data_IF_938293596884
#
_entry.id   IF_938293596884
#
_cell.length_a   1.000
_cell.length_b   1.000
_cell.length_c   1.000
_cell.angle_alpha   90.00
_cell.angle_beta   90.00
_cell.angle_gamma   90.00
#
_symmetry.space_group_name_H-M   'P 1'
#
loop_
_entity.id
_entity.type
_entity.pdbx_description
1 polymer ?
#
# COMPACT_ATOMS: atom_id res chain seq x y z
N UNK A 1 17.20 1.68 -14.48
CA UNK A 1 17.63 0.15 -13.55
C UNK A 1 16.19 -0.63 -14.60
N UNK A 2 16.60 -1.68 -14.91
CA UNK A 2 15.94 -2.62 -15.34
C UNK A 2 15.60 -4.07 -14.70
N UNK A 3 15.30 -5.15 -15.51
CA UNK A 3 15.32 -6.62 -14.59
C UNK A 3 16.92 -7.16 -14.80
N UNK A 4 16.92 -7.54 -13.97
CA UNK A 4 15.87 -7.98 -12.89
C UNK A 4 16.62 -7.18 -11.49
N UNK A 5 17.20 -5.72 -11.73
CA UNK A 5 17.19 -5.18 -10.07
C UNK A 5 16.28 -4.36 -9.54
N UNK A 6 15.08 -3.72 -10.67
CA UNK A 6 13.87 -3.29 -10.22
C UNK A 6 13.23 -4.00 -9.41
N UNK A 7 12.91 -5.37 -9.50
CA UNK A 7 12.20 -6.34 -8.98
C UNK A 7 13.28 -6.72 -7.53
N UNK A 8 14.12 -6.76 -7.47
CA UNK A 8 14.84 -6.64 -6.48
C UNK A 8 14.70 -6.02 -5.14
N UNK A 9 14.67 -4.31 -5.99
CA UNK A 9 14.81 -3.36 -4.74
C UNK A 9 12.96 -2.87 -4.89
N UNK A 10 13.02 -3.39 -5.57
CA UNK A 10 10.86 -3.20 -5.24
C UNK A 10 10.58 -4.54 -4.05
N UNK A 11 11.14 -5.39 -4.25
CA UNK A 11 10.99 -6.76 -2.97
C UNK A 11 11.49 -5.80 -1.90
N UNK A 12 12.95 -5.15 -1.38
CA UNK A 12 13.23 -5.10 -0.73
C UNK A 12 12.86 -3.85 -0.14
N UNK A 13 11.99 -2.79 -0.71
CA UNK A 13 11.48 -1.86 -0.63
C UNK A 13 10.04 -2.28 0.54
N UNK A 14 9.56 -3.21 -0.32
CA UNK A 14 8.15 -3.63 0.22
C UNK A 14 8.43 -4.14 1.81
N UNK A 15 9.27 -5.20 1.51
CA UNK A 15 9.76 -5.82 3.01
C UNK A 15 9.73 -4.81 4.11
N UNK A 16 10.27 -4.16 3.92
CA UNK A 16 10.60 -3.05 5.32
C UNK A 16 9.34 -2.41 5.68
N UNK A 17 8.74 -1.66 4.03
CA UNK A 17 7.59 -1.18 4.39
C UNK A 17 6.35 -1.72 5.24
N UNK A 18 5.84 -2.95 4.66
CA UNK A 18 5.27 -4.11 5.61
C UNK A 18 5.44 -3.91 6.60
N UNK A 19 6.74 -4.02 6.95
CA UNK A 19 6.94 -4.42 8.76
C UNK A 19 7.03 -3.24 9.49
N UNK A 20 7.10 -1.81 8.26
CA UNK A 20 6.84 -0.47 9.26
C UNK A 20 5.14 -0.47 9.33
N UNK A 21 4.28 -1.01 8.49
CA UNK A 21 2.94 -1.00 8.63
C UNK A 21 2.07 -1.84 9.89
N UNK A 22 2.85 -3.02 9.66
CA UNK A 22 2.93 -4.22 10.69
C UNK A 22 3.21 -4.09 12.30
N UNK A 23 3.74 -3.00 12.77
CA UNK A 23 4.68 -2.22 13.34
C UNK A 23 3.32 -1.08 14.24
N UNK A 24 2.89 -0.47 13.29
CA UNK A 24 2.18 0.41 13.93
C UNK A 24 0.84 0.36 13.41
N UNK A 25 -0.01 -0.64 12.49
CA UNK A 25 -1.14 -0.34 12.40
C UNK A 25 -1.91 -2.08 13.12
N UNK A 26 -0.97 -2.83 13.59
CA UNK A 26 -1.67 -4.09 13.38
C UNK A 26 -1.95 -4.72 14.88
N UNK A 27 -2.97 -4.99 15.19
CA UNK A 27 -3.35 -5.31 16.95
C UNK A 27 -2.55 -6.03 17.74
N UNK A 28 -2.40 -5.84 18.72
CA UNK A 28 -1.36 -6.07 20.06
C UNK A 28 -2.23 -6.79 20.92
N UNK A 29 -1.30 -7.66 21.63
CA UNK A 29 -1.86 -8.74 22.71
C UNK A 29 -1.25 -8.29 23.74
N UNK A 30 -1.60 -8.85 24.99
CA UNK A 30 -0.44 -8.44 26.07
C UNK A 30 0.08 -10.04 26.80
N UNK A 31 1.06 -9.92 26.39
CA UNK A 31 1.43 -11.54 26.70
C UNK A 31 2.33 -11.49 28.50
N UNK A 32 2.38 -12.20 29.05
CA UNK A 32 3.29 -13.07 29.91
C UNK A 32 4.14 -14.28 29.71
N UNK A 33 5.34 -14.45 29.18
CA UNK A 33 5.83 -15.38 28.43
C UNK A 33 7.43 -16.20 29.64
N UNK A 34 7.52 -17.01 29.87
CA UNK A 34 8.18 -17.60 30.47
C UNK A 34 9.69 -17.75 29.40
N UNK A 35 10.65 -17.19 29.94
CA UNK A 35 11.91 -17.08 28.96
C UNK A 35 12.70 -18.49 29.79
N UNK A 36 13.56 -17.98 29.21
CA UNK A 36 14.85 -19.63 29.84
C UNK A 36 15.05 -19.63 31.09
N UNK A 37 15.28 -18.03 31.44
CA UNK A 37 15.99 -17.51 33.44
C UNK A 37 14.91 -18.25 34.09
N UNK A 38 13.06 -18.71 34.02
CA UNK A 38 12.98 -19.33 34.38
C UNK A 38 13.36 -20.33 35.57
N UNK A 39 14.43 -21.07 34.65
CA UNK A 39 14.74 -22.55 35.51
C UNK A 39 15.77 -22.04 36.52
N UNK A 40 16.29 -20.69 36.48
CA UNK A 40 17.03 -20.26 37.39
C UNK A 40 16.48 -19.27 38.67
N UNK A 41 15.53 -18.68 38.15
CA UNK A 41 14.23 -17.68 38.92
C UNK A 41 13.09 -17.24 38.19
N UNK A 42 12.23 -17.55 39.31
CA UNK A 42 10.77 -16.87 39.36
C UNK A 42 10.23 -15.74 38.31
N UNK A 43 11.48 -14.91 38.59
CA UNK A 43 11.53 -13.69 38.11
C UNK A 43 12.01 -13.71 36.33
N UNK A 44 12.04 -14.98 36.08
CA UNK A 44 12.36 -15.53 34.38
C UNK A 44 11.11 -15.46 33.63
N UNK A 45 9.86 -14.52 33.73
CA UNK A 45 8.92 -13.98 33.22
C UNK A 45 8.81 -13.00 32.77
N UNK A 46 8.59 -12.64 30.97
CA UNK A 46 8.44 -11.38 30.54
C UNK A 46 6.92 -10.71 30.27
N UNK A 47 6.95 -10.00 30.32
CA UNK A 47 5.49 -9.19 30.25
C UNK A 47 5.10 -8.07 29.21
N UNK A 48 4.70 -8.11 28.16
CA UNK A 48 4.27 -6.99 27.19
C UNK A 48 3.54 -7.20 26.12
N UNK A 49 3.45 -6.39 25.11
CA UNK A 49 2.56 -6.51 24.47
C UNK A 49 3.05 -6.87 22.73
N UNK A 50 2.89 -7.85 22.01
CA UNK A 50 2.97 -8.36 21.23
C UNK A 50 1.94 -8.70 20.08
N UNK A 51 2.70 -8.85 18.79
CA UNK A 51 1.75 -8.75 17.45
C UNK A 51 0.54 -9.91 17.75
N UNK A 52 -0.49 -9.40 18.03
CA UNK A 52 -1.67 -10.47 17.75
C UNK A 52 -1.33 -11.31 16.60
N UNK A 53 -0.99 -12.63 16.43
CA UNK A 53 -0.90 -13.44 15.61
C UNK A 53 -1.61 -14.17 14.79
N UNK A 54 -3.20 -14.08 15.58
CA UNK A 54 -4.49 -14.40 14.92
C UNK A 54 -5.61 -12.85 14.17
N UNK A 55 -4.73 -12.20 14.08
CA UNK A 55 -5.15 -10.57 13.48
C UNK A 55 -5.54 -11.27 12.03
N UNK A 56 -6.69 -11.35 11.39
CA UNK A 56 -7.13 -11.19 9.87
C UNK A 56 -6.56 -9.94 8.70
N UNK A 57 -5.62 -10.53 8.06
CA UNK A 57 -5.00 -9.52 7.37
C UNK A 57 -5.87 -9.96 5.72
N UNK A 58 -5.95 -9.14 4.77
CA UNK A 58 -6.08 -9.51 3.37
C UNK A 58 -5.32 -8.48 2.15
N UNK A 59 -3.93 -8.47 1.86
CA UNK A 59 -3.58 -8.10 1.00
C UNK A 59 -4.36 -8.15 -0.65
N UNK A 60 -4.55 -6.74 -0.92
CA UNK A 60 -5.03 -6.46 -2.13
C UNK A 60 -3.42 -6.13 -3.49
N UNK A 61 -3.95 -7.53 -4.25
CA UNK A 61 -2.90 -7.15 -5.68
C UNK A 61 -4.17 -6.22 -6.68
N UNK A 62 -3.84 -5.04 -7.00
CA UNK A 62 -4.60 -4.13 -8.06
C UNK A 62 -3.55 -4.28 -9.22
N UNK A 63 -4.12 -5.34 -10.40
CA UNK A 63 -3.07 -5.77 -11.29
C UNK A 63 -2.76 -4.18 -12.39
N UNK A 64 -1.82 -4.22 -13.04
CA UNK A 64 -0.66 -4.80 -12.74
C UNK A 64 0.41 -4.50 -11.90
N UNK A 65 0.98 -3.54 -11.55
CA UNK A 65 1.57 -2.60 -10.63
C UNK A 65 1.76 -3.32 -9.69
N UNK A 66 0.41 -3.74 -8.42
CA UNK A 66 0.65 -4.13 -7.38
C UNK A 66 0.92 -5.49 -7.33
N UNK A 67 0.98 -6.13 -8.77
CA UNK A 67 1.08 -7.82 -8.40
C UNK A 67 2.81 -8.34 -7.38
N UNK A 68 3.55 -7.67 -8.11
CA UNK A 68 4.88 -8.33 -7.63
C UNK A 68 4.62 -7.60 -5.96
N UNK A 69 4.58 -5.91 -5.50
CA UNK A 69 4.25 -5.64 -3.79
C UNK A 69 3.00 -6.53 -3.35
N UNK A 70 2.35 -6.81 -3.74
CA UNK A 70 1.02 -7.62 -3.11
C UNK A 70 1.67 -9.02 -2.89
N UNK A 71 2.04 -9.72 -3.80
CA UNK A 71 3.02 -10.78 -3.53
C UNK A 71 3.83 -11.30 -2.36
N UNK A 72 4.82 -9.77 -2.41
CA UNK A 72 5.78 -9.84 -1.22
C UNK A 72 5.47 -9.60 0.07
N UNK A 73 4.04 -8.79 -0.15
CA UNK A 73 3.05 -8.29 1.36
C UNK A 73 2.66 -9.44 1.81
N UNK A 74 1.85 -10.32 0.81
CA UNK A 74 1.54 -11.49 1.43
C UNK A 74 2.65 -12.85 2.05
N UNK A 75 3.51 -12.66 1.27
CA UNK A 75 4.81 -13.47 1.86
C UNK A 75 5.04 -13.00 3.30
N UNK A 76 5.20 -11.45 3.63
CA UNK A 76 6.16 -11.38 4.48
C UNK A 76 4.45 -11.58 5.71
N UNK A 77 3.75 -11.26 5.35
CA UNK A 77 2.10 -11.65 6.57
C UNK A 77 1.97 -13.61 6.81
N UNK A 78 2.13 -14.33 5.79
CA UNK A 78 2.04 -15.81 5.77
C UNK A 78 2.96 -16.10 7.30
N UNK A 79 4.01 -15.10 6.87
CA UNK A 79 5.41 -15.68 7.65
C UNK A 79 5.33 -14.57 9.13
N UNK A 80 4.42 -14.02 9.12
CA UNK A 80 4.27 -13.48 10.78
C UNK A 80 3.44 -13.45 11.15
N UNK A 81 2.30 -14.15 10.88
CA UNK A 81 0.86 -14.02 11.35
C UNK A 81 0.56 -15.56 11.36
N UNK A 82 -0.75 -15.89 11.78
CA UNK A 82 -1.20 -17.38 11.67
C UNK A 82 -1.40 -17.50 10.06
N UNK A 83 -1.33 -18.47 9.43
CA UNK A 83 -1.66 -18.28 7.85
C UNK A 83 -2.99 -18.53 7.36
N UNK A 84 -3.37 -19.03 8.58
CA UNK A 84 -5.10 -18.96 7.90
C UNK A 84 -6.11 -17.97 7.90
N UNK A 85 -5.93 -16.62 8.47
CA UNK A 85 -5.81 -15.65 8.65
C UNK A 85 -5.45 -14.36 8.04
N UNK A 86 -4.55 -15.24 6.90
CA UNK A 86 -4.35 -14.43 6.09
C UNK A 86 -4.42 -14.55 4.56
N UNK A 87 -4.91 -13.58 3.44
CA UNK A 87 -5.62 -13.98 2.36
C UNK A 87 -5.06 -13.07 1.38
N UNK A 88 -4.81 -13.06 -0.01
CA UNK A 88 -4.45 -12.04 -1.14
C UNK A 88 -5.93 -12.00 -2.09
N UNK A 89 -6.38 -10.88 -2.24
CA UNK A 89 -7.52 -10.61 -3.14
C UNK A 89 -6.82 -10.29 -4.31
N UNK A 90 -7.30 -10.41 -5.42
CA UNK A 90 -6.85 -9.23 -6.72
C UNK A 90 -8.27 -8.79 -7.31
N UNK A 91 -7.94 -7.35 -8.27
CA UNK A 91 -8.65 -6.58 -8.43
C UNK A 91 -7.99 -6.36 -9.90
N UNK A 92 -8.69 -6.34 -10.88
CA UNK A 92 -7.90 -6.20 -12.36
C UNK A 92 -8.65 -4.47 -13.31
N UNK A 93 -8.03 -3.98 -12.92
CA UNK A 93 -8.23 -2.32 -13.14
C UNK A 93 -7.32 -2.20 -14.78
N UNK A 94 -8.39 -1.49 -15.31
CA UNK A 94 -8.23 -0.58 -16.46
C UNK A 94 -8.32 1.08 -16.88
N UNK A 95 -7.07 1.72 -17.17
CA UNK A 95 -7.35 3.03 -17.50
C UNK A 95 -8.43 3.47 -18.79
N UNK A 96 -9.57 3.98 -18.64
CA UNK A 96 -10.20 4.44 -19.72
C UNK A 96 -9.73 5.59 -20.52
N UNK A 97 -9.16 5.88 -21.35
CA UNK A 97 -8.32 7.35 -22.17
C UNK A 97 -9.13 7.74 -23.07
N UNK A 98 -9.38 9.39 -23.65
CA UNK A 98 -10.24 9.19 -24.53
C UNK A 98 -9.22 8.75 -25.89
N UNK A 99 -9.69 9.42 -27.14
CA UNK A 99 -9.33 9.45 -28.67
C UNK A 99 -7.58 10.39 -28.90
N UNK A 100 -7.63 10.95 -27.84
CA UNK A 100 -6.25 11.93 -27.44
C UNK A 100 -5.41 11.54 -26.20
N UNK A 101 -5.79 9.94 -26.06
CA UNK A 101 -4.83 9.39 -24.76
C UNK A 101 -4.59 9.98 -23.43
N UNK A 102 -5.45 11.03 -23.11
CA UNK A 102 -5.34 11.48 -22.14
C UNK A 102 -6.53 10.36 -20.93
N UNK A 103 -6.23 10.06 -19.90
CA UNK A 103 -6.77 9.46 -18.63
C UNK A 103 -8.55 10.00 -18.32
N UNK A 104 -9.18 9.94 -18.96
CA UNK A 104 -11.43 10.05 -18.54
C UNK A 104 -11.27 8.97 -17.24
N UNK A 105 -10.77 8.20 -16.92
CA UNK A 105 -11.45 6.95 -15.36
C UNK A 105 -10.83 6.14 -15.44
N UNK A 106 -11.36 5.09 -14.96
CA UNK A 106 -10.83 4.01 -14.67
C UNK A 106 -12.25 2.62 -14.54
N UNK A 107 -11.54 1.87 -15.12
CA UNK A 107 -13.02 0.47 -15.20
C UNK A 107 -12.15 -0.84 -14.72
N UNK A 108 -12.79 -1.41 -13.98
CA UNK A 108 -12.52 -2.87 -13.43
C UNK A 108 -13.40 -3.88 -14.09
N UNK A 109 -12.63 -4.56 -15.09
CA UNK A 109 -12.47 -5.64 -15.60
C UNK A 109 -12.80 -7.24 -15.06
N UNK A 110 -12.35 -7.28 -13.97
CA UNK A 110 -12.75 -8.14 -12.87
C UNK A 110 -12.09 -8.25 -11.52
N UNK A 111 -12.64 -9.05 -10.85
CA UNK A 111 -11.99 -9.27 -9.17
C UNK A 111 -12.04 -10.74 -8.94
N UNK A 112 -11.38 -11.25 -8.16
CA UNK A 112 -11.55 -12.09 -6.80
C UNK A 112 -11.53 -12.08 -5.70
N UNK A 113 -12.09 -11.56 -4.99
CA UNK A 113 -12.58 -11.37 -3.82
C UNK A 113 -12.88 -12.41 -2.61
N UNK A 114 -12.21 -12.61 -1.92
CA UNK A 114 -12.01 -14.36 -0.91
C UNK A 114 -12.87 -14.41 0.10
N UNK A 115 -13.95 -13.28 0.33
CA UNK A 115 -15.00 -12.60 0.91
C UNK A 115 -15.02 -11.46 2.28
N UNK A 116 -15.67 -11.55 3.10
CA UNK A 116 -15.71 -10.09 4.14
C UNK A 116 -14.21 -10.09 4.33
N UNK A 117 -14.56 -8.56 4.58
CA UNK A 117 -13.16 -7.77 5.51
C UNK A 117 -13.30 -7.73 7.32
N UNK A 118 -14.63 -8.35 7.53
CA UNK A 118 -15.36 -7.65 8.68
C UNK A 118 -13.66 -8.06 10.12
N UNK A 119 -13.05 -6.67 10.77
CA UNK A 119 -12.50 -6.81 11.38
C UNK A 119 -10.83 -7.36 11.27
N UNK A 120 -11.00 -7.30 9.87
CA UNK A 120 -9.25 -7.39 9.40
C UNK A 120 -8.52 -6.04 8.87
N UNK A 121 -7.07 -6.09 9.00
CA UNK A 121 -6.32 -5.13 8.51
C UNK A 121 -6.25 -5.23 7.06
N UNK A 122 -6.75 -4.51 5.91
CA UNK A 122 -6.78 -4.42 4.49
C UNK A 122 -5.47 -3.64 3.98
N UNK A 123 -4.58 -4.14 3.24
CA UNK A 123 -3.35 -3.69 2.98
C UNK A 123 -3.50 -3.30 1.41
N UNK A 124 -3.67 -2.39 0.88
CA UNK A 124 -3.48 -2.20 -0.87
C UNK A 124 -1.92 -1.73 -1.40
N UNK A 125 -1.36 -2.47 -1.51
CA UNK A 125 0.09 -2.60 -1.85
C UNK A 125 0.29 -2.05 -3.33
N UNK A 126 0.60 -0.65 -4.01
CA UNK A 126 0.22 -0.24 -5.22
C UNK A 126 1.59 0.60 -5.20
N UNK A 127 2.75 0.63 -5.92
CA UNK A 127 4.03 1.53 -5.66
C UNK A 127 3.85 2.47 -6.16
N UNK A 128 2.90 3.14 -7.20
CA UNK A 128 2.77 4.24 -7.74
C UNK A 128 1.37 4.82 -7.06
N UNK A 129 1.26 5.94 -6.11
CA UNK A 129 0.01 6.50 -6.47
C UNK A 129 0.23 8.29 -6.74
N UNK A 130 -0.48 7.89 -8.08
CA UNK A 130 -0.31 9.01 -9.25
C UNK A 130 -1.90 10.21 -8.87
N UNK A 131 -2.99 9.60 -9.47
CA UNK A 131 -3.88 10.06 -9.09
C UNK A 131 -4.89 9.09 -8.03
N UNK A 132 -4.65 8.61 -7.95
CA UNK A 132 -5.49 7.79 -6.42
C UNK A 132 -6.79 7.29 -7.26
N UNK A 133 -6.97 7.22 -8.94
CA UNK A 133 -8.59 7.00 -9.06
C UNK A 133 -8.68 5.44 -8.48
N UNK A 134 -7.62 4.32 -9.31
CA UNK A 134 -7.79 3.25 -8.97
C UNK A 134 -8.04 2.41 -7.42
N UNK A 135 -6.91 3.18 -6.75
CA UNK A 135 -7.21 3.09 -5.15
C UNK A 135 -8.51 3.67 -4.52
N UNK A 136 -8.89 4.64 -4.92
CA UNK A 136 -10.01 5.14 -4.36
C UNK A 136 -11.08 3.60 -4.74
N UNK A 137 -11.18 3.77 -6.23
CA UNK A 137 -12.43 2.75 -6.23
C UNK A 137 -12.32 1.26 -5.88
N UNK A 138 -10.71 1.27 -5.49
CA UNK A 138 -10.92 -0.70 -5.08
C UNK A 138 -11.23 -0.58 -3.59
N UNK A 139 -10.53 0.62 -3.12
CA UNK A 139 -11.06 0.53 -1.31
C UNK A 139 -12.42 0.65 -1.56
N UNK A 140 -13.35 1.52 -2.00
CA UNK A 140 -14.56 1.54 -2.08
C UNK A 140 -15.40 -0.16 -1.94
N UNK A 141 -15.00 -0.93 -3.11
CA UNK A 141 -15.26 -2.23 -3.26
C UNK A 141 -15.35 -2.91 -1.65
N UNK A 142 -14.30 -2.46 -1.01
CA UNK A 142 -14.14 -3.05 0.37
C UNK A 142 -14.80 -2.54 1.51
N UNK A 143 -15.44 -0.94 1.51
CA UNK A 143 -16.03 -0.56 2.74
C UNK A 143 -17.97 -1.03 2.33
N UNK A 144 -18.32 -1.48 1.21
CA UNK A 144 -19.69 -2.16 1.24
C UNK A 144 -20.03 -3.36 1.88
N UNK A 145 -19.21 -4.08 2.07
CA UNK A 145 -18.90 -5.75 2.91
C UNK A 145 -19.27 -5.65 4.61
N UNK A 146 -18.47 -5.43 4.76
CA UNK A 146 -18.41 -4.81 6.70
C UNK A 146 -17.46 -4.18 7.00
N UNK A 147 -17.56 -3.55 8.22
CA UNK A 147 -16.27 -2.79 8.28
C UNK A 147 -15.04 -3.51 8.87
N UNK A 148 -13.92 -3.17 7.64
CA UNK A 148 -12.52 -3.74 8.70
C UNK A 148 -12.34 -2.88 9.84
N UNK A 149 -10.74 -3.56 10.32
CA UNK A 149 -10.30 -3.25 11.43
C UNK A 149 -9.12 -1.81 11.34
N UNK A 150 -8.80 -1.67 10.14
CA UNK A 150 -8.26 -1.03 9.40
C UNK A 150 -7.86 -1.27 8.45
N UNK A 151 -7.43 -0.26 7.19
CA UNK A 151 -7.35 0.20 5.26
C UNK A 151 -6.57 1.03 5.17
N UNK A 152 -5.26 -0.05 4.82
CA UNK A 152 -3.79 0.82 4.57
C UNK A 152 -3.49 0.53 3.00
N UNK A 153 -3.36 1.99 2.44
CA UNK A 153 -2.56 1.61 1.48
C UNK A 153 -0.65 1.91 1.15
N UNK A 154 -0.32 1.61 0.51
CA UNK A 154 1.39 0.80 0.55
C UNK A 154 2.13 1.46 -0.59
N UNK A 155 2.85 2.80 -0.70
CA UNK A 155 3.04 3.12 -1.84
C UNK A 155 4.96 3.56 -1.76
N UNK A 156 5.70 3.09 -2.93
CA UNK A 156 7.03 3.89 -3.21
C UNK A 156 7.07 5.34 -3.18
N UNK A 157 6.08 5.57 -4.31
CA UNK A 157 6.12 7.01 -4.32
C UNK A 157 4.37 7.46 -4.56
N UNK A 158 3.85 8.95 -3.77
CA UNK A 158 2.68 9.35 -3.98
C UNK A 158 3.13 10.77 -4.57
N UNK A 159 1.65 11.28 -5.25
CA UNK A 159 1.82 12.64 -5.58
C UNK A 159 0.94 13.78 -4.63
N UNK A 160 1.16 14.85 -4.22
CA UNK A 160 -0.10 15.35 -3.67
C UNK A 160 -1.22 15.38 -3.54
N UNK A 161 -1.80 15.17 -5.52
CA UNK A 161 -2.98 14.75 -5.78
C UNK A 161 -3.35 13.45 -5.67
N UNK A 162 -2.57 12.72 -5.35
CA UNK A 162 -3.23 11.38 -4.64
C UNK A 162 -3.70 11.36 -3.42
N UNK A 163 -2.44 12.28 -2.46
CA UNK A 163 -3.08 12.35 -1.04
C UNK A 163 -4.16 13.17 -1.05
N UNK A 164 -4.62 14.34 -1.76
CA UNK A 164 -5.54 15.02 -1.63
C UNK A 164 -6.84 14.43 -1.92
N UNK A 165 -6.95 13.17 -3.30
CA UNK A 165 -8.02 12.36 -3.59
C UNK A 165 -8.45 11.72 -2.56
N UNK A 166 -7.23 10.76 -1.92
CA UNK A 166 -7.40 9.28 -0.69
C UNK A 166 -8.18 10.69 0.61
N UNK A 167 -7.57 11.75 1.22
CA UNK A 167 -7.98 12.26 2.25
C UNK A 167 -9.80 12.51 1.73
N UNK A 168 -10.04 13.52 0.69
CA UNK A 168 -11.31 13.57 -0.06
C UNK A 168 -12.24 12.11 0.11
N UNK A 169 -11.77 11.05 -0.76
CA UNK A 169 -12.73 9.99 -1.02
C UNK A 169 -12.89 8.99 0.66
N UNK A 170 -11.49 8.88 1.39
CA UNK A 170 -11.55 8.00 1.80
C UNK A 170 -10.56 8.18 3.03
N UNK A 171 -10.86 9.25 4.43
CA UNK A 171 -9.96 10.02 4.69
C UNK A 171 -9.50 8.76 6.01
N UNK A 172 -10.51 7.76 6.90
CA UNK A 172 -9.78 6.55 7.46
C UNK A 172 -8.59 5.43 6.77
N UNK A 173 -8.37 5.60 5.57
CA UNK A 173 -7.18 5.09 4.91
C UNK A 173 -6.00 5.90 5.40
N UNK A 174 -5.21 4.92 6.23
CA UNK A 174 -3.85 5.04 6.48
C UNK A 174 -3.06 5.40 4.93
N UNK A 175 -2.19 6.20 4.76
CA UNK A 175 -1.02 6.12 3.44
C UNK A 175 0.17 6.02 3.90
N UNK A 176 0.85 5.16 3.43
CA UNK A 176 2.31 4.90 3.68
C UNK A 176 3.10 4.76 2.56
N UNK A 177 3.95 5.77 2.51
CA UNK A 177 4.43 6.15 1.13
C UNK A 177 6.19 6.36 1.40
N UNK A 178 7.02 5.77 0.54
CA UNK A 178 8.58 5.90 0.44
C UNK A 178 8.79 7.51 0.37
N UNK A 179 8.44 8.26 -0.64
CA UNK A 179 8.35 9.40 -1.01
C UNK A 179 7.15 9.70 -1.56
N UNK A 180 7.31 11.29 -1.34
CA UNK A 180 6.08 12.22 -1.96
C UNK A 180 6.85 12.98 -3.40
N UNK A 181 6.06 13.05 -4.41
CA UNK A 181 7.37 13.72 -6.02
C UNK A 181 5.79 14.55 -5.82
N UNK A 182 6.43 16.03 -5.83
CA UNK A 182 5.84 16.94 -6.32
C UNK A 182 6.93 17.67 -7.48
N UNK A 183 7.41 17.40 -8.60
CA UNK A 183 8.24 18.05 -9.35
C UNK A 183 7.56 18.95 -10.25
N UNK A 184 5.95 19.03 -10.59
CA UNK A 184 5.74 19.48 -11.46
C UNK A 184 5.25 21.06 -10.67
N UNK A 185 5.36 21.16 -8.89
CA UNK A 185 5.47 22.38 -8.46
C UNK A 185 6.24 23.92 -9.14
N UNK A 186 6.11 25.02 -8.62
CA UNK A 186 6.92 25.93 -8.90
C UNK A 186 8.35 25.74 -8.12
N UNK A 187 8.91 26.30 -8.77
CA UNK A 187 10.61 26.52 -7.76
C UNK A 187 10.59 26.83 -6.42
N UNK A 188 9.48 28.00 -6.46
CA UNK A 188 9.37 28.37 -4.76
C UNK A 188 8.93 27.59 -3.67
N UNK A 189 7.95 26.64 -4.14
CA UNK A 189 7.35 25.21 -3.74
C UNK A 189 8.39 24.58 -3.14
N UNK A 190 9.25 23.93 -4.03
CA UNK A 190 9.82 23.10 -4.56
C UNK A 190 11.37 23.57 -3.54
N UNK A 191 11.13 25.11 -2.82
CA UNK A 191 12.16 25.56 -1.56
C UNK A 191 11.31 24.86 -0.58
N UNK A 192 10.69 24.96 -0.41
CA UNK A 192 9.75 24.54 1.41
C UNK A 192 9.58 23.12 1.48
N UNK A 193 9.12 23.27 2.61
CA UNK A 193 9.14 22.09 3.13
C UNK A 193 8.09 20.98 2.77
N UNK A 194 7.97 19.67 2.64
CA UNK A 194 7.06 19.00 2.27
C UNK A 194 5.51 19.07 2.81
N UNK A 195 4.60 19.48 2.13
CA UNK A 195 3.21 19.87 2.70
C UNK A 195 3.29 21.02 3.61
N UNK A 196 3.80 21.88 3.50
CA UNK A 196 4.36 23.30 4.05
C UNK A 196 2.90 24.26 3.06
N UNK A 197 2.77 24.03 1.86
CA UNK A 197 1.92 24.48 0.60
C UNK A 197 1.39 23.47 0.04
N UNK A 198 0.67 22.41 0.62
CA UNK A 198 -0.08 21.35 0.14
C UNK A 198 -1.01 21.86 -1.31
N UNK A 199 -1.45 23.17 -1.31
CA UNK A 199 -2.74 23.30 -2.12
C UNK A 199 -1.84 23.97 -3.81
N UNK A 200 -0.54 24.12 -3.48
CA UNK A 200 0.41 24.77 -4.42
C UNK A 200 1.12 23.44 -4.74
N UNK A 201 1.25 22.22 -4.18
CA UNK A 201 2.03 21.62 -4.81
C UNK A 201 1.42 20.35 -6.02
N UNK A 202 2.25 20.28 -6.50
CA UNK A 202 1.61 19.43 -7.93
C UNK A 202 3.08 18.51 -8.23
N UNK A 203 2.73 16.75 -8.55
CA UNK A 203 3.17 16.37 -8.96
C UNK A 203 3.34 15.50 -10.23
N UNK A 204 1.84 15.64 -11.03
CA UNK A 204 1.68 14.97 -12.23
C UNK A 204 2.05 16.23 -13.58
N UNK A 205 2.19 15.42 -14.52
CA UNK A 205 2.35 16.33 -15.75
C UNK A 205 1.18 16.22 -16.72
N UNK A 206 1.01 16.53 -17.62
CA UNK A 206 -0.20 16.62 -18.89
C UNK A 206 -0.91 15.74 -18.73
N UNK A 207 0.03 14.90 -18.81
CA UNK A 207 -0.55 12.86 -19.51
C UNK A 207 -0.48 12.15 -18.07
N UNK A 208 -0.35 12.21 -16.78
CA UNK A 208 -1.19 11.93 -15.73
C UNK A 208 0.34 11.01 -15.00
N UNK A 209 1.66 11.14 -15.27
CA UNK A 209 2.72 10.83 -15.02
C UNK A 209 3.35 11.40 -13.74
N UNK A 210 3.97 11.04 -12.58
CA UNK A 210 4.69 11.70 -11.77
C UNK A 210 6.07 11.79 -12.35
N UNK A 211 6.06 13.03 -11.71
CA UNK A 211 7.36 14.13 -12.13
C UNK A 211 8.08 14.00 -10.64
N UNK A 212 9.45 13.55 -10.64
CA UNK A 212 10.13 13.05 -11.55
C UNK A 212 9.53 11.57 -11.65
N UNK A 213 9.29 10.66 -10.62
CA UNK A 213 8.33 9.39 -10.76
C UNK A 213 9.24 8.62 -11.03
N UNK A 214 9.06 7.53 -12.01
CA UNK A 214 10.30 6.13 -12.35
C UNK A 214 9.60 5.66 -13.64
N UNK A 215 8.44 6.11 -14.19
CA UNK A 215 7.71 5.81 -15.36
C UNK A 215 6.51 4.92 -15.36
N UNK A 216 6.38 4.55 -16.17
CA UNK A 216 6.03 3.09 -16.12
C UNK A 216 6.35 2.03 -15.31
N UNK A 217 5.83 1.93 -13.76
CA UNK A 217 6.60 0.60 -12.93
C UNK A 217 5.82 -0.66 -13.55
N UNK A 218 4.55 -0.16 -13.24
CA UNK A 218 3.52 -1.67 -13.98
C UNK A 218 4.26 -2.27 -15.36
N UNK A 219 4.69 -2.01 -16.25
CA UNK A 219 5.76 -2.37 -17.26
C UNK A 219 6.69 -2.75 -17.47
N UNK A 220 8.07 -1.48 -16.71
CA UNK A 220 8.93 -2.22 -16.11
C UNK A 220 8.90 -3.55 -15.30
N UNK A 221 7.95 -3.94 -14.20
CA UNK A 221 8.14 -5.05 -13.43
C UNK A 221 7.54 -6.26 -14.14
N UNK A 222 6.98 -6.16 -15.25
CA UNK A 222 6.22 -7.47 -16.03
C UNK A 222 6.78 -7.59 -17.34
N UNK A 223 8.07 -6.37 -17.86
CA UNK A 223 8.50 -6.35 -19.02
C UNK A 223 7.26 -6.27 -19.91
N UNK A 224 6.22 -5.85 -19.82
CA UNK A 224 5.12 -5.25 -20.87
C UNK A 224 4.82 -4.05 -21.36
N UNK A 225 5.04 -3.57 -22.17
CA UNK A 225 5.04 -2.39 -22.57
C UNK A 225 3.93 -2.58 -23.65
N UNK A 226 2.50 -1.97 -23.32
CA UNK A 226 1.41 -1.74 -23.80
C UNK A 226 0.80 -0.17 -23.93
#
# INVERSE_FOLDING_TARGET
VIQPEITRLVRDMYRALVRLVIANEFPREHVAVKTRMIESTERGVWTGDVLDSKTRAVTVNIARAGTLPSQVVFETLVNTLTPEYVRQDHVFMARVTDAEGCVTGVSMSGSKIGGDVKGAVVLFPDPMGATGGSLSHTVALYKTAAPAFKLVSMHLIVTPEFVARMNADHPEVAIYAIRLDRGMSSDEVLRTGLGEQRELESGLNEIQYIVPGAGGVGELLNNSFV
#
